data_IF_226723012499
#
_entry.id   IF_226723012499
#
_cell.length_a   1.000
_cell.length_b   1.000
_cell.length_c   1.000
_cell.angle_alpha   90.00
_cell.angle_beta   90.00
_cell.angle_gamma   90.00
#
_symmetry.space_group_name_H-M   'P 1'
#
loop_
_entity.id
_entity.type
_entity.pdbx_description
1 polymer ?
#
# COMPACT_ATOMS: atom_id res chain seq x y z
N UNK A 1 -12.92 11.43 12.61
CA UNK A 1 -14.40 11.36 13.40
C UNK A 1 -15.43 10.83 12.73
N UNK A 2 -15.91 9.42 12.40
CA UNK A 2 -17.03 8.95 11.68
C UNK A 2 -17.83 7.52 12.21
N UNK A 3 -18.79 8.01 12.68
CA UNK A 3 -20.13 7.68 12.80
C UNK A 3 -20.69 7.41 14.04
N UNK A 4 -22.22 8.30 14.13
CA UNK A 4 -23.46 8.41 14.85
C UNK A 4 -23.69 8.33 15.96
N UNK A 5 -22.57 8.11 16.78
CA UNK A 5 -23.76 8.12 18.91
C UNK A 5 -22.79 8.29 20.18
N UNK A 6 -21.58 9.32 19.13
CA UNK A 6 -20.73 10.08 20.17
C UNK A 6 -19.50 8.64 20.41
N UNK A 7 -19.70 7.80 20.09
CA UNK A 7 -18.44 6.63 20.30
C UNK A 7 -17.19 6.85 19.28
N UNK A 8 -15.86 6.96 20.24
CA UNK A 8 -14.92 6.82 19.50
C UNK A 8 -14.83 5.82 18.86
N UNK A 9 -14.32 5.92 17.81
CA UNK A 9 -13.62 4.51 16.67
C UNK A 9 -12.37 4.77 16.49
N UNK A 10 -11.41 3.52 17.10
CA UNK A 10 -10.40 3.63 16.19
C UNK A 10 -10.21 3.42 15.28
N UNK A 11 -9.42 3.98 14.10
CA UNK A 11 -9.03 3.68 12.95
C UNK A 11 -7.77 3.44 12.48
N UNK A 12 -7.49 2.52 11.59
CA UNK A 12 -5.86 2.58 10.69
C UNK A 12 -6.09 2.56 9.88
N UNK A 13 -4.51 2.57 9.11
CA UNK A 13 -4.99 2.58 7.93
C UNK A 13 -3.42 1.37 7.48
N UNK A 14 -3.51 0.51 6.12
CA UNK A 14 -2.61 -0.13 5.39
C UNK A 14 -2.26 0.62 4.49
N UNK A 15 -1.14 1.09 4.34
CA UNK A 15 -0.58 1.54 2.89
C UNK A 15 0.80 0.59 2.30
N UNK A 16 0.36 0.62 0.91
CA UNK A 16 1.51 -0.29 -0.01
C UNK A 16 2.05 1.04 -0.82
N UNK A 17 3.23 0.95 -0.98
CA UNK A 17 3.95 2.22 -2.27
C UNK A 17 4.69 1.47 -3.07
N UNK A 18 4.88 2.63 -4.45
CA UNK A 18 5.96 2.07 -5.01
C UNK A 18 6.88 3.70 -6.07
N UNK A 19 7.71 3.58 -6.44
CA UNK A 19 8.39 4.62 -6.61
C UNK A 19 8.48 4.56 -8.29
N UNK A 20 8.53 5.80 -9.12
CA UNK A 20 8.90 5.72 -10.54
C UNK A 20 9.98 6.70 -11.04
N UNK A 21 11.43 5.91 -10.96
CA UNK A 21 12.68 7.14 -10.72
C UNK A 21 13.33 6.58 -12.05
N UNK A 22 14.37 6.92 -12.64
CA UNK A 22 15.64 6.62 -13.70
C UNK A 22 16.17 5.34 -12.99
N UNK A 23 15.91 4.74 -13.43
CA UNK A 23 16.29 3.07 -13.26
C UNK A 23 15.09 2.12 -12.27
N UNK A 24 14.01 2.56 -12.43
CA UNK A 24 12.97 1.76 -11.60
C UNK A 24 12.59 0.53 -12.52
N UNK A 25 12.21 -0.40 -12.10
CA UNK A 25 11.32 -1.44 -12.71
C UNK A 25 10.07 -1.50 -13.46
N UNK A 26 9.75 -0.62 -13.17
CA UNK A 26 8.05 0.31 -13.67
C UNK A 26 8.56 1.49 -14.78
N UNK A 27 7.86 1.16 -16.22
CA UNK A 27 7.88 1.72 -17.02
C UNK A 27 7.01 2.79 -17.31
N UNK A 28 5.79 2.46 -16.69
CA UNK A 28 4.27 3.31 -16.90
C UNK A 28 3.75 2.97 -15.37
N UNK A 29 2.85 4.13 -15.88
CA UNK A 29 1.82 4.53 -14.73
C UNK A 29 1.39 3.27 -14.00
N UNK A 30 0.29 2.29 -15.18
CA UNK A 30 -0.28 1.10 -14.63
C UNK A 30 0.36 -0.03 -14.08
N UNK A 31 1.91 0.13 -14.20
CA UNK A 31 2.46 -0.65 -13.56
C UNK A 31 3.13 -0.54 -12.11
N UNK A 32 3.57 1.09 -11.84
CA UNK A 32 3.53 1.84 -10.56
C UNK A 32 2.47 1.30 -9.68
N UNK A 33 1.15 1.53 -10.12
CA UNK A 33 0.12 1.33 -9.69
C UNK A 33 -0.03 -0.04 -9.23
N UNK A 34 -0.17 -0.80 -9.95
CA UNK A 34 0.12 -2.32 -9.29
C UNK A 34 1.26 -2.38 -8.11
N UNK A 35 2.37 -1.94 -8.57
CA UNK A 35 3.07 -2.37 -7.57
C UNK A 35 2.85 -1.77 -6.63
N UNK A 36 1.87 -0.76 -6.52
CA UNK A 36 1.99 -0.26 -5.07
C UNK A 36 0.79 -0.96 -4.39
N UNK A 37 0.04 -1.53 -5.12
CA UNK A 37 -1.48 -2.29 -4.63
C UNK A 37 -0.51 -3.48 -3.92
N UNK A 38 -0.25 -4.48 -4.87
CA UNK A 38 0.50 -5.70 -4.56
C UNK A 38 1.27 -5.00 -2.91
N UNK A 39 1.88 -3.87 -2.86
CA UNK A 39 2.26 -3.71 -1.58
C UNK A 39 1.78 -3.50 -0.50
N UNK A 40 0.25 -3.19 -0.87
CA UNK A 40 -1.05 -2.99 -0.01
C UNK A 40 -1.40 -4.15 0.51
N UNK A 41 -1.62 -4.90 -0.69
CA UNK A 41 -2.17 -6.39 -0.54
C UNK A 41 -1.45 -7.05 0.49
N UNK A 42 0.23 -6.53 0.44
CA UNK A 42 1.16 -7.54 1.31
C UNK A 42 0.91 -6.68 3.15
N UNK A 43 0.78 -5.57 3.14
CA UNK A 43 0.39 -4.80 4.17
C UNK A 43 -0.60 -4.77 4.76
N UNK A 44 -1.93 -5.96 4.32
CA UNK A 44 -3.42 -6.27 4.90
C UNK A 44 -2.87 -7.73 4.82
N UNK A 45 -2.30 -8.22 4.07
CA UNK A 45 -2.30 -9.64 4.66
C UNK A 45 -1.11 -10.10 6.02
N UNK A 46 -0.08 -9.08 6.35
CA UNK A 46 0.62 -9.29 7.17
C UNK A 46 0.11 -8.28 8.50
N UNK A 47 -1.42 -8.38 8.79
CA UNK A 47 -1.84 -7.91 9.66
C UNK A 47 -2.07 -6.53 9.87
N UNK A 48 -2.20 -5.67 8.80
CA UNK A 48 -2.75 -4.17 8.49
C UNK A 48 -1.68 -3.50 9.56
N UNK A 49 -2.67 -2.07 9.76
CA UNK A 49 -1.91 -1.02 10.10
C UNK A 49 -0.59 -1.14 9.76
N UNK A 50 -0.44 -1.09 8.93
CA UNK A 50 1.26 -1.06 8.31
C UNK A 50 1.72 -0.53 7.05
N UNK A 51 3.11 -0.18 6.80
CA UNK A 51 3.54 0.45 5.62
C UNK A 51 4.51 -0.92 4.94
N UNK A 52 4.32 -1.23 3.86
CA UNK A 52 4.75 -1.83 2.81
C UNK A 52 5.25 -1.73 1.61
N UNK A 53 6.45 -2.70 1.15
CA UNK A 53 6.92 -2.01 -0.24
C UNK A 53 7.31 -3.96 -0.71
N UNK A 54 6.66 -3.99 -1.56
CA UNK A 54 6.18 -5.72 -2.20
C UNK A 54 7.61 -5.30 -3.16
N UNK A 55 8.81 -6.55 -2.64
CA UNK A 55 9.98 -6.62 -3.89
C UNK A 55 10.08 -7.41 -4.60
N UNK A 56 8.57 -8.16 -5.21
CA UNK A 56 8.38 -9.85 -5.87
C UNK A 56 8.48 -9.20 -7.48
N UNK A 57 9.24 -8.28 -7.88
CA UNK A 57 9.90 -8.33 -9.73
C UNK A 57 11.65 -8.20 -9.17
N UNK A 58 12.10 -8.95 -8.64
CA UNK A 58 13.71 -9.51 -8.82
C UNK A 58 14.08 -10.41 -10.16
N UNK A 59 13.35 -10.40 -11.06
CA UNK A 59 13.97 -11.45 -12.04
C UNK A 59 13.91 -10.93 -13.30
#
# INVERSE_FOLDING_TARGET
HLSGNGKKVDVTVSVGWATLSSGSEYSNSTELLEAADRSLYAAKSHGRNRVARDVSKAG
#
